data_IF_541856786841
#
_entry.id   IF_541856786841
#
_cell.length_a   1.000
_cell.length_b   1.000
_cell.length_c   1.000
_cell.angle_alpha   90.00
_cell.angle_beta   90.00
_cell.angle_gamma   90.00
#
_symmetry.space_group_name_H-M   'P 1'
#
loop_
_entity.id
_entity.type
_entity.pdbx_description
1 polymer ?
#
# COMPACT_ATOMS: atom_id res chain seq x y z
N UNK A 1 20.15 13.82 8.72
CA UNK A 1 18.89 13.24 9.28
C UNK A 1 19.13 11.41 8.58
N UNK A 2 18.97 10.80 9.57
CA UNK A 2 18.75 9.25 9.13
C UNK A 2 17.56 8.88 8.21
N UNK A 3 17.26 8.71 7.27
CA UNK A 3 16.31 8.27 6.45
C UNK A 3 15.55 6.95 6.83
N UNK A 4 14.67 7.31 7.19
CA UNK A 4 13.71 5.71 7.84
C UNK A 4 13.51 5.03 6.98
N UNK A 5 13.83 3.92 7.52
CA UNK A 5 14.01 2.60 6.27
C UNK A 5 12.74 2.17 5.75
N UNK A 6 12.60 1.90 4.40
CA UNK A 6 11.50 1.63 3.77
C UNK A 6 11.56 0.03 3.63
N UNK A 7 10.09 0.01 3.80
CA UNK A 7 9.80 -2.18 3.99
C UNK A 7 9.25 -2.25 2.51
N UNK A 8 9.75 -2.92 1.19
CA UNK A 8 9.08 -3.50 0.37
C UNK A 8 8.64 -4.95 0.60
N UNK A 9 7.49 -5.19 0.12
CA UNK A 9 7.06 -6.96 0.34
C UNK A 9 6.75 -7.06 -1.09
N UNK A 10 7.97 -8.44 -1.71
CA UNK A 10 7.02 -9.03 -3.17
C UNK A 10 6.67 -10.33 -2.50
N UNK A 11 5.80 -10.70 -3.28
CA UNK A 11 4.39 -11.72 -3.43
C UNK A 11 4.07 -11.75 -4.95
N UNK A 12 4.76 -13.31 -5.27
CA UNK A 12 4.36 -13.95 -6.40
C UNK A 12 2.41 -13.43 -6.63
N UNK A 13 2.17 -13.64 -8.32
CA UNK A 13 0.74 -13.44 -8.30
C UNK A 13 -0.05 -14.85 -8.23
N UNK A 14 0.79 -16.15 -8.12
CA UNK A 14 0.31 -17.40 -8.08
C UNK A 14 -0.19 -17.30 -6.51
N UNK A 15 0.19 -16.11 -6.01
CA UNK A 15 -0.72 -16.82 -3.90
C UNK A 15 -1.25 -17.10 -3.80
N UNK A 16 -2.87 -16.88 -4.22
CA UNK A 16 -3.94 -16.84 -4.48
C UNK A 16 -4.40 -18.83 -4.79
N UNK A 17 -3.77 -19.21 -4.86
CA UNK A 17 -3.55 -20.34 -6.17
C UNK A 17 -3.98 -21.94 -4.76
N UNK A 18 -3.86 -21.43 -3.67
CA UNK A 18 -4.05 -22.37 -2.93
C UNK A 18 -5.60 -22.11 -1.99
N UNK A 19 -6.22 -21.02 -2.83
CA UNK A 19 -7.91 -20.87 -2.45
C UNK A 19 -8.68 -21.15 -3.81
N UNK A 20 -9.68 -21.98 -3.31
CA UNK A 20 -11.03 -22.36 -4.19
C UNK A 20 -11.71 -21.43 -4.89
N UNK A 21 -12.01 -20.12 -3.75
CA UNK A 21 -13.13 -19.21 -4.19
C UNK A 21 -12.81 -17.69 -3.80
N UNK A 22 -13.85 -17.05 -4.77
CA UNK A 22 -13.35 -15.48 -4.16
C UNK A 22 -13.67 -15.27 -2.73
N UNK A 23 -14.08 -15.82 -1.90
CA UNK A 23 -14.27 -15.62 -0.66
C UNK A 23 -12.89 -15.40 0.14
N UNK A 24 -12.84 -17.09 0.12
CA UNK A 24 -11.61 -17.20 0.47
C UNK A 24 -10.39 -16.54 -0.04
N UNK A 25 -10.10 -16.52 -1.00
CA UNK A 25 -9.03 -15.15 -1.75
C UNK A 25 -9.53 -14.18 -1.17
N UNK A 26 -10.34 -13.14 -0.82
CA UNK A 26 -10.79 -11.98 -0.40
C UNK A 26 -10.24 -12.41 1.40
N UNK A 27 -10.74 -13.29 1.98
CA UNK A 27 -10.35 -13.24 3.52
C UNK A 27 -8.19 -13.55 3.32
N UNK A 28 -8.25 -13.99 2.08
CA UNK A 28 -6.60 -14.11 2.41
C UNK A 28 -5.81 -12.46 2.01
N UNK A 29 -6.39 -12.20 1.43
CA UNK A 29 -5.75 -10.57 0.82
C UNK A 29 -6.09 -9.58 2.06
N UNK A 30 -7.03 -10.02 2.98
CA UNK A 30 -7.41 -8.75 4.15
C UNK A 30 -6.83 -9.36 5.12
N UNK A 31 -6.22 -10.41 4.76
CA UNK A 31 -5.45 -11.07 6.04
C UNK A 31 -3.76 -9.96 5.64
N UNK A 32 -3.09 -10.65 4.25
CA UNK A 32 -1.83 -9.98 4.00
C UNK A 32 -2.17 -8.07 4.13
N UNK A 33 -2.90 -7.70 3.96
CA UNK A 33 -3.38 -6.02 4.02
C UNK A 33 -3.07 -5.75 5.44
N UNK A 34 -3.89 -6.49 6.08
CA UNK A 34 -3.76 -6.22 7.46
C UNK A 34 -2.17 -5.94 8.11
N UNK A 35 -1.11 -7.22 8.16
CA UNK A 35 -0.06 -7.25 8.38
C UNK A 35 0.68 -6.11 7.57
N UNK A 36 0.66 -5.85 6.02
CA UNK A 36 1.70 -4.93 5.45
C UNK A 36 1.21 -3.50 6.27
N UNK A 37 0.03 -3.21 6.61
CA UNK A 37 -0.81 -1.88 7.67
C UNK A 37 0.00 -1.89 9.00
N UNK A 38 -0.14 -3.48 9.73
CA UNK A 38 0.33 -3.46 11.19
C UNK A 38 1.81 -2.85 10.87
N UNK A 39 3.00 -3.25 10.32
CA UNK A 39 4.62 -2.86 9.99
C UNK A 39 4.74 -2.32 9.16
N UNK A 40 3.69 -1.09 8.75
CA UNK A 40 3.86 -0.13 8.39
C UNK A 40 5.09 -0.06 7.06
N UNK A 41 4.38 -1.30 5.80
CA UNK A 41 5.02 -1.93 4.21
C UNK A 41 4.91 -0.31 3.91
N UNK A 42 5.97 0.10 2.65
CA UNK A 42 5.82 0.83 2.28
C UNK A 42 5.22 0.55 0.51
N UNK A 43 5.24 -0.36 0.32
CA UNK A 43 5.61 -1.25 -1.11
C UNK A 43 4.99 -2.65 -1.18
N UNK A 44 4.32 -2.92 -2.08
CA UNK A 44 3.67 -4.18 -2.42
C UNK A 44 4.36 -4.37 -3.84
N UNK A 45 5.02 -5.28 -3.97
CA UNK A 45 5.29 -6.12 -5.74
C UNK A 45 4.77 -7.07 -5.89
N UNK A 46 3.58 -7.01 -6.90
CA UNK A 46 3.36 -8.58 -7.26
C UNK A 46 3.92 -8.82 -8.68
N UNK A 47 4.58 -9.30 -8.24
CA UNK A 47 5.70 -10.55 -9.15
C UNK A 47 5.03 -11.40 -10.16
N UNK A 48 5.12 -11.35 -11.57
CA UNK A 48 5.07 -12.72 -12.14
C UNK A 48 5.75 -14.37 -11.89
N UNK A 49 4.84 -14.69 -11.41
CA UNK A 49 5.50 -16.64 -11.13
C UNK A 49 5.53 -17.07 -12.61
N UNK A 50 6.83 -17.23 -13.11
CA UNK A 50 7.24 -18.10 -14.05
C UNK A 50 6.45 -19.26 -14.28
N UNK A 51 6.69 -19.97 -13.55
CA UNK A 51 6.29 -21.45 -13.16
C UNK A 51 4.24 -22.04 -13.27
N UNK A 52 3.84 -20.56 -13.00
CA UNK A 52 2.31 -20.97 -12.67
C UNK A 52 1.90 -19.64 -13.89
N UNK A 53 1.28 -20.59 -14.43
CA UNK A 53 0.46 -20.44 -15.66
C UNK A 53 -1.64 -20.11 -15.98
N UNK A 54 -1.58 -20.73 -15.24
CA UNK A 54 -3.56 -21.02 -14.59
C UNK A 54 -3.91 -19.69 -14.00
N UNK A 55 -4.88 -19.12 -14.37
CA UNK A 55 -5.56 -18.00 -13.69
C UNK A 55 -4.88 -16.86 -12.89
N UNK A 56 -3.24 -16.34 -12.93
CA UNK A 56 -2.39 -16.07 -12.57
C UNK A 56 -2.73 -14.30 -12.61
N UNK A 57 -3.01 -14.09 -14.04
CA UNK A 57 -3.67 -12.80 -14.49
C UNK A 57 -4.54 -11.78 -13.59
N UNK A 58 -5.55 -13.20 -13.59
CA UNK A 58 -7.07 -12.73 -12.96
C UNK A 58 -6.83 -12.50 -11.34
N UNK A 59 -5.87 -13.38 -10.50
CA UNK A 59 -5.44 -13.70 -9.43
C UNK A 59 -4.78 -11.66 -8.77
N UNK A 60 -3.86 -12.05 -10.36
CA UNK A 60 -2.97 -10.61 -9.77
C UNK A 60 -4.04 -9.36 -9.79
N UNK A 61 -4.70 -9.57 -10.79
CA UNK A 61 -5.78 -8.32 -10.61
C UNK A 61 -7.08 -7.61 -9.15
N UNK A 62 -6.92 -9.40 -9.07
CA UNK A 62 -8.28 -8.86 -7.43
C UNK A 62 -7.36 -8.62 -6.61
N UNK A 63 -6.10 -9.28 -6.38
CA UNK A 63 -5.15 -8.51 -5.56
C UNK A 63 -4.90 -7.51 -5.96
N UNK A 64 -4.47 -6.71 -6.21
CA UNK A 64 -4.37 -5.22 -6.85
C UNK A 64 -5.54 -4.37 -6.14
N UNK A 65 -6.87 -4.64 -6.63
CA UNK A 65 -8.16 -4.23 -6.30
C UNK A 65 -8.38 -4.53 -4.83
N UNK A 66 -8.17 -5.39 -4.55
CA UNK A 66 -8.97 -5.87 -2.84
C UNK A 66 -7.70 -4.81 -2.30
N UNK A 67 -6.39 -4.84 -2.25
CA UNK A 67 -5.21 -4.41 -1.55
C UNK A 67 -5.44 -2.61 -1.71
N UNK A 68 -5.46 -2.12 -3.05
CA UNK A 68 -5.90 -0.89 -2.94
C UNK A 68 -7.35 -0.19 -2.67
N UNK A 69 -8.19 -1.18 -2.62
CA UNK A 69 -9.43 -0.79 -1.61
C UNK A 69 -9.50 -0.64 -0.47
N UNK A 70 -8.42 -1.43 0.21
CA UNK A 70 -8.31 -1.54 1.66
C UNK A 70 -7.22 -0.51 1.70
N UNK A 71 -6.66 -0.29 1.27
CA UNK A 71 -6.02 1.01 1.90
C UNK A 71 -6.27 2.60 1.71
N UNK A 72 -7.43 2.71 0.65
CA UNK A 72 -8.31 3.78 0.72
C UNK A 72 -8.38 3.98 1.54
N UNK A 73 -8.91 5.63 2.01
CA UNK A 73 -10.20 5.67 3.15
C UNK A 73 -10.76 5.86 2.81
N UNK A 74 -11.80 5.28 3.95
CA UNK A 74 -13.43 5.02 3.72
C UNK A 74 -13.98 6.05 2.60
N UNK A 75 -13.65 7.43 2.93
CA UNK A 75 -14.66 8.42 1.84
C UNK A 75 -14.31 8.57 0.98
N UNK A 76 -13.49 7.79 0.49
CA UNK A 76 -13.14 7.98 -1.16
C UNK A 76 -13.74 6.62 -1.81
N UNK A 77 -13.81 5.66 -1.15
CA UNK A 77 -14.53 3.97 -1.87
C UNK A 77 -15.19 4.30 -2.90
N UNK A 78 -15.92 4.71 -1.95
CA UNK A 78 -17.30 4.89 -3.11
C UNK A 78 -17.17 5.68 -4.59
N UNK A 79 -16.20 6.55 -4.84
CA UNK A 79 -16.05 7.85 -5.44
C UNK A 79 -15.06 6.76 -6.60
N UNK A 80 -13.70 6.27 -5.65
CA UNK A 80 -12.78 5.52 -6.57
C UNK A 80 -12.98 4.16 -7.24
N UNK A 81 -13.96 3.07 -6.42
CA UNK A 81 -14.50 2.01 -6.48
C UNK A 81 -15.82 1.96 -7.09
N UNK A 82 -16.23 2.20 -8.21
CA UNK A 82 -17.06 1.94 -8.10
C UNK A 82 -17.95 -0.03 -8.51
N UNK A 83 -19.19 -0.25 -8.10
CA UNK A 83 -19.16 -1.42 -7.95
C UNK A 83 -18.41 -2.85 -8.77
N UNK A 84 -18.15 -3.50 -8.35
CA UNK A 84 -17.47 -4.47 -8.68
C UNK A 84 -17.39 -5.81 -7.71
N UNK A 85 -17.49 -6.87 -8.97
CA UNK A 85 -18.26 -8.20 -8.46
C UNK A 85 -17.21 -8.91 -7.43
N UNK A 86 -15.99 -8.27 -8.02
CA UNK A 86 -14.52 -8.96 -7.08
C UNK A 86 -14.20 -8.51 -5.59
N UNK A 87 -15.24 -7.41 -5.42
CA UNK A 87 -15.81 -6.02 -3.84
C UNK A 87 -16.76 -6.99 -3.33
N UNK A 88 -17.47 -8.03 -3.55
CA UNK A 88 -18.64 -8.97 -2.86
C UNK A 88 -18.20 -8.61 -2.04
N UNK A 89 -17.07 -9.80 -1.28
CA UNK A 89 -17.08 -10.18 -0.11
C UNK A 89 -16.43 -9.63 0.96
N UNK A 90 -15.44 -8.05 0.49
CA UNK A 90 -15.06 -6.76 1.20
C UNK A 90 -15.84 -6.50 2.56
N UNK A 91 -16.88 -6.79 2.98
CA UNK A 91 -17.53 -6.84 4.22
C UNK A 91 -17.41 -7.79 5.16
N UNK A 92 -17.05 -8.68 4.76
CA UNK A 92 -16.18 -9.98 5.69
C UNK A 92 -14.58 -9.40 6.64
N UNK A 93 -14.20 -8.59 5.98
CA UNK A 93 -13.09 -7.86 6.31
C UNK A 93 -12.95 -7.39 7.25
N UNK A 94 -12.26 -7.37 8.69
CA UNK A 94 -12.15 -6.98 9.31
C UNK A 94 -11.03 -4.90 9.44
N UNK A 95 -11.91 -3.58 9.86
CA UNK A 95 -11.30 -2.63 9.21
C UNK A 95 -9.96 -2.54 9.43
N UNK A 96 -9.08 -1.94 8.41
CA UNK A 96 -8.02 -1.86 8.70
C UNK A 96 -8.47 -0.07 9.19
N UNK A 97 -7.35 0.16 10.71
CA UNK A 97 -7.76 1.13 11.20
C UNK A 97 -6.17 1.87 11.20
N UNK A 98 -5.84 2.63 9.87
CA UNK A 98 -4.02 2.72 9.95
C UNK A 98 -4.42 4.62 9.72
N UNK A 99 -3.43 5.27 10.20
CA UNK A 99 -3.20 6.85 10.21
C UNK A 99 -3.99 6.99 8.73
N UNK A 100 -3.84 6.95 7.61
CA UNK A 100 -4.69 6.99 7.18
C UNK A 100 -5.92 7.18 6.83
N UNK A 101 -6.84 6.29 7.27
CA UNK A 101 -7.62 6.16 7.39
C UNK A 101 -8.44 6.97 8.34
N UNK A 102 -8.30 8.06 8.21
CA UNK A 102 -8.98 9.45 9.00
C UNK A 102 -10.51 9.57 8.11
N UNK A 103 -10.69 9.59 9.43
CA UNK A 103 -12.80 9.90 9.23
C UNK A 103 -13.15 10.94 8.44
N UNK A 104 -14.57 11.14 8.23
CA UNK A 104 -14.87 12.40 7.57
C UNK A 104 -14.40 13.74 8.65
N UNK A 105 -14.43 14.53 8.66
CA UNK A 105 -13.81 16.11 9.24
C UNK A 105 -14.84 17.03 8.70
N UNK A 106 -14.59 18.21 10.02
CA UNK A 106 -15.35 19.32 9.75
C UNK A 106 -14.48 20.07 8.79
N UNK A 107 -15.03 21.51 8.16
CA UNK A 107 -14.18 22.52 7.64
C UNK A 107 -13.01 22.86 9.16
N UNK A 108 -14.04 23.45 9.70
CA UNK A 108 -13.56 24.13 10.82
C UNK A 108 -12.50 23.25 11.79
N UNK A 109 -12.11 22.28 12.23
CA UNK A 109 -11.32 21.40 11.97
C UNK A 109 -10.00 21.21 11.65
N UNK A 110 -9.87 21.32 10.28
CA UNK A 110 -8.85 21.22 9.90
C UNK A 110 -8.05 22.67 10.00
N UNK A 111 -6.74 21.89 10.13
CA UNK A 111 -5.27 22.81 10.03
C UNK A 111 -4.28 23.13 9.05
N UNK A 112 -3.58 24.10 8.75
CA UNK A 112 -2.46 23.88 8.20
C UNK A 112 -1.48 22.91 8.40
N UNK A 113 -0.89 22.26 7.72
CA UNK A 113 0.33 21.32 7.20
C UNK A 113 -0.66 19.79 7.89
N UNK A 114 -1.99 20.28 8.05
CA UNK A 114 -2.77 18.57 8.52
C UNK A 114 -2.33 18.20 7.18
N UNK A 115 -2.17 16.62 6.69
CA UNK A 115 -1.75 15.53 5.79
C UNK A 115 -3.02 14.99 5.57
N UNK A 116 -3.48 14.63 4.33
CA UNK A 116 -4.51 13.63 3.83
C UNK A 116 -4.41 12.85 2.04
N UNK A 117 -5.31 12.00 2.02
CA UNK A 117 -5.29 10.75 1.12
C UNK A 117 -6.79 11.96 0.20
N UNK A 118 -6.78 12.43 -0.59
CA UNK A 118 -7.97 13.22 -1.70
C UNK A 118 -7.60 12.40 -3.17
N UNK A 119 -8.80 13.08 -3.67
CA UNK A 119 -8.85 12.57 -4.81
C UNK A 119 -9.41 13.27 -5.71
N UNK A 120 -8.69 13.48 -6.94
CA UNK A 120 -8.61 14.95 -7.86
C UNK A 120 -9.16 14.91 -8.98
N UNK A 121 -10.21 16.09 -8.97
CA UNK A 121 -11.06 16.66 -10.05
C UNK A 121 -10.83 17.38 -10.39
N UNK A 122 -10.72 17.11 -12.14
CA UNK A 122 -10.92 18.29 -13.17
C UNK A 122 -12.38 19.69 -12.66
N UNK A 123 -11.99 20.67 -12.20
CA UNK A 123 -13.48 21.63 -12.53
C UNK A 123 -14.81 21.60 -13.40
N UNK A 124 -14.06 21.10 -14.53
CA UNK A 124 -15.62 20.57 -15.55
C UNK A 124 -16.32 19.78 -14.88
N UNK A 125 -16.02 18.42 -14.00
CA UNK A 125 -15.99 17.53 -13.75
C UNK A 125 -17.49 17.80 -12.34
N UNK A 126 -16.70 18.73 -11.65
CA UNK A 126 -17.41 19.15 -9.99
C UNK A 126 -19.20 19.63 -9.96
N UNK A 127 -19.84 19.99 -11.38
CA UNK A 127 -21.18 20.00 -11.38
C UNK A 127 -21.73 18.76 -10.87
N UNK A 128 -21.37 17.26 -11.74
CA UNK A 128 -21.73 16.40 -11.49
C UNK A 128 -21.70 15.37 -9.65
N UNK A 129 -21.14 16.28 -8.69
CA UNK A 129 -20.72 15.75 -7.92
C UNK A 129 -21.23 16.61 -6.74
N UNK A 130 -22.37 18.35 -7.02
CA UNK A 130 -22.61 19.26 -6.64
C UNK A 130 -24.35 19.01 -6.65
N UNK A 131 -24.80 17.71 -7.83
CA UNK A 131 -26.57 17.56 -7.70
C UNK A 131 -26.81 16.80 -6.40
N UNK A 132 -25.73 16.39 -5.56
CA UNK A 132 -26.10 15.16 -4.83
C UNK A 132 -27.10 16.38 -3.39
N UNK A 133 -28.38 16.57 -3.62
CA UNK A 133 -29.28 16.85 -2.75
C UNK A 133 -28.94 16.91 -0.61
N UNK A 134 -28.03 16.48 -0.84
CA UNK A 134 -27.59 16.49 0.86
C UNK A 134 -26.70 17.46 1.40
N UNK A 135 -26.13 18.77 0.24
CA UNK A 135 -25.05 19.92 0.56
C UNK A 135 -26.21 20.64 0.99
N UNK A 136 -25.68 21.33 2.24
CA UNK A 136 -25.95 22.85 2.78
C UNK A 136 -25.90 23.85 1.70
N UNK A 137 -27.11 24.26 1.34
CA UNK A 137 -27.12 25.32 -0.06
C UNK A 137 -26.44 26.89 0.35
N UNK A 138 -26.10 26.80 1.61
CA UNK A 138 -25.04 28.16 1.75
C UNK A 138 -23.78 27.55 1.19
N UNK A 139 -23.37 26.52 1.49
CA UNK A 139 -21.84 25.98 1.20
C UNK A 139 -21.93 25.60 -0.42
N UNK A 140 -23.12 25.41 -1.27
CA UNK A 140 -23.04 25.32 -2.57
C UNK A 140 -22.73 26.59 -3.26
N UNK A 141 -23.15 27.59 -2.18
CA UNK A 141 -23.36 29.31 -3.03
C UNK A 141 -21.75 29.26 -2.97
N UNK A 142 -20.93 29.04 -1.49
CA UNK A 142 -19.35 29.45 -2.08
C UNK A 142 -18.75 28.61 -2.42
N UNK A 143 -19.03 27.67 -2.75
CA UNK A 143 -18.35 26.43 -3.44
C UNK A 143 -18.61 26.73 -5.32
N UNK A 144 -19.86 27.16 -5.37
CA UNK A 144 -20.22 27.92 -7.06
C UNK A 144 -19.77 29.65 -7.21
N UNK A 145 -18.93 29.58 -6.12
CA UNK A 145 -18.28 31.80 -6.09
C UNK A 145 -16.80 31.47 -6.27
N UNK A 146 -16.47 30.36 -6.11
CA UNK A 146 -14.90 29.78 -5.87
C UNK A 146 -14.54 28.75 -7.35
N UNK A 147 -14.98 27.98 -7.78
CA UNK A 147 -15.30 26.79 -8.37
C UNK A 147 -14.55 27.04 -9.93
N UNK A 148 -14.81 28.75 -10.08
CA UNK A 148 -14.13 28.98 -11.41
C UNK A 148 -12.47 30.08 -11.82
N UNK A 149 -12.00 29.46 -10.03
CA UNK A 149 -10.81 30.37 -10.37
C UNK A 149 -9.37 29.27 -9.84
N UNK A 150 -10.16 27.68 -9.90
CA UNK A 150 -8.52 26.73 -9.53
C UNK A 150 -9.29 26.09 -10.79
N UNK A 151 -7.93 25.30 -11.62
CA UNK A 151 -8.48 23.89 -12.38
C UNK A 151 -8.72 22.71 -12.12
N UNK A 152 -7.84 22.18 -10.58
CA UNK A 152 -8.06 21.15 -9.76
C UNK A 152 -9.18 22.11 -8.78
N UNK A 153 -9.67 20.60 -7.84
CA UNK A 153 -10.29 20.32 -7.19
C UNK A 153 -10.22 19.14 -6.17
N UNK A 154 -10.09 18.73 -5.03
CA UNK A 154 -9.44 17.58 -4.54
C UNK A 154 -10.71 17.25 -3.05
N UNK A 155 -11.32 16.23 -3.72
CA UNK A 155 -12.39 15.05 -2.04
C UNK A 155 -11.41 14.50 -1.55
N UNK A 156 -11.22 15.37 0.15
CA UNK A 156 -10.86 14.91 1.09
C UNK A 156 -11.10 14.21 2.38
N UNK A 157 -12.70 13.76 1.83
CA UNK A 157 -13.30 13.54 2.61
C UNK A 157 -14.58 14.72 3.79
N UNK A 158 -14.35 15.90 3.32
CA UNK A 158 -15.05 17.13 3.50
C UNK A 158 -16.28 16.94 2.93
N UNK A 159 -17.25 17.98 3.44
CA UNK A 159 -18.70 17.63 2.46
C UNK A 159 -18.51 18.50 1.26
N UNK A 160 -17.57 19.09 0.73
CA UNK A 160 -17.36 19.26 -0.82
C UNK A 160 -15.74 19.31 -1.09
N UNK A 161 -15.37 19.24 -2.08
CA UNK A 161 -14.05 19.41 -2.29
C UNK A 161 -13.39 20.36 -2.29
N UNK A 162 -12.49 20.91 -2.41
CA UNK A 162 -11.70 22.08 -2.01
C UNK A 162 -10.92 22.20 -3.03
N UNK A 163 -10.42 23.63 -3.57
CA UNK A 163 -9.41 24.00 -4.41
C UNK A 163 -7.97 23.03 -4.27
N UNK A 164 -7.49 22.76 -5.28
CA UNK A 164 -6.09 22.22 -5.27
C UNK A 164 -4.82 23.38 -5.97
N UNK A 165 -4.26 23.55 -5.63
CA UNK A 165 -2.73 24.33 -5.79
C UNK A 165 -2.03 23.32 -6.86
N UNK A 166 -1.62 23.19 -7.94
CA UNK A 166 -1.19 22.79 -8.48
C UNK A 166 -1.41 21.60 -9.77
N UNK A 167 -0.61 20.75 -10.48
CA UNK A 167 -0.85 20.02 -11.89
C UNK A 167 -1.26 18.67 -11.27
N UNK A 168 -2.03 17.66 -11.87
CA UNK A 168 -2.61 16.43 -11.16
C UNK A 168 -3.28 15.67 -12.93
N UNK A 169 -3.77 14.89 -12.46
CA UNK A 169 -4.79 13.82 -13.44
C UNK A 169 -6.24 13.58 -12.67
N UNK A 170 -7.39 13.93 -13.88
CA UNK A 170 -8.87 13.51 -12.47
C UNK A 170 -8.85 11.96 -12.48
N UNK A 171 -8.98 11.62 -11.23
CA UNK A 171 -9.21 10.67 -10.34
C UNK A 171 -8.24 9.91 -10.08
N UNK A 172 -7.05 11.17 -9.68
CA UNK A 172 -5.59 10.66 -9.18
C UNK A 172 -5.88 10.60 -7.87
N UNK A 173 -5.42 9.84 -6.95
CA UNK A 173 -5.17 9.78 -5.66
C UNK A 173 -3.78 10.39 -5.19
N UNK A 174 -3.61 11.49 -4.04
CA UNK A 174 -2.82 12.25 -4.05
C UNK A 174 -2.81 12.25 -2.79
N UNK A 175 -1.75 12.47 -2.13
CA UNK A 175 -1.27 12.96 -0.41
C UNK A 175 -0.97 14.43 -0.72
N UNK A 176 -1.97 14.79 0.16
CA UNK A 176 -2.33 16.49 0.05
C UNK A 176 -1.92 16.58 1.49
N UNK A 177 -1.34 18.51 1.67
CA UNK A 177 -1.05 19.32 2.49
C UNK A 177 -2.13 20.26 2.82
N UNK A 178 -2.83 20.50 3.61
CA UNK A 178 -4.04 21.64 4.02
C UNK A 178 -2.69 23.23 3.99
N UNK A 179 -2.91 24.23 3.03
CA UNK A 179 -2.58 25.48 3.07
C UNK A 179 -2.85 26.87 4.04
N UNK A 180 -4.12 26.46 4.06
CA UNK A 180 -4.87 27.32 4.92
C UNK A 180 -5.89 26.93 5.24
N UNK A 181 -6.52 27.73 6.99
CA UNK A 181 -7.45 27.94 8.13
C UNK A 181 -9.55 28.08 7.16
N UNK A 182 -10.29 27.60 7.56
CA UNK A 182 -11.56 28.15 7.22
C UNK A 182 -11.35 29.58 7.62
N UNK A 183 -12.45 30.12 6.68
CA UNK A 183 -13.20 29.18 5.69
C UNK A 183 -12.53 29.59 4.11
N UNK A 184 -10.98 29.72 3.88
CA UNK A 184 -10.21 29.48 2.66
C UNK A 184 -9.32 28.22 2.33
N UNK A 185 -10.22 27.01 2.93
CA UNK A 185 -9.57 25.93 2.82
C UNK A 185 -8.87 26.34 1.32
N UNK A 186 -7.48 25.07 0.94
CA UNK A 186 -6.71 25.26 0.08
C UNK A 186 -5.80 23.83 0.30
N UNK A 187 -5.50 23.18 -0.75
CA UNK A 187 -4.69 21.98 -0.36
C UNK A 187 -3.56 22.20 -1.67
N UNK A 188 -2.44 21.70 -1.15
CA UNK A 188 -0.98 21.78 -2.16
C UNK A 188 -1.11 20.19 -2.16
N UNK A 189 -0.13 19.42 -3.09
CA UNK A 189 0.69 17.55 -2.98
C UNK A 189 1.75 18.13 -1.62
N UNK A 190 1.71 17.10 -0.92
CA UNK A 190 2.07 17.29 -0.13
C UNK A 190 4.04 16.43 -0.47
N UNK A 191 4.55 17.22 0.14
CA UNK A 191 6.30 16.61 -0.37
C UNK A 191 7.00 15.52 0.25
N UNK A 192 7.58 14.32 -0.45
CA UNK A 192 8.37 13.32 0.26
C UNK A 192 8.41 13.52 1.69
N UNK A 193 9.62 14.24 2.19
CA UNK A 193 9.62 14.87 3.36
C UNK A 193 8.48 14.63 4.41
N UNK A 194 7.95 14.94 3.96
CA UNK A 194 5.78 15.51 4.70
C UNK A 194 5.68 13.74 4.95
N UNK A 195 5.21 13.42 3.66
CA UNK A 195 4.79 12.06 3.53
C UNK A 195 5.78 10.66 4.53
N UNK A 196 7.08 11.19 5.14
CA UNK A 196 7.81 10.30 5.63
C UNK A 196 7.57 10.78 6.94
N UNK A 197 6.70 11.24 7.78
CA UNK A 197 5.94 12.04 8.98
C UNK A 197 5.34 11.18 9.79
N UNK A 198 4.15 10.37 8.53
CA UNK A 198 3.19 10.02 8.80
C UNK A 198 2.98 8.34 7.97
N UNK A 199 2.87 7.45 8.38
CA UNK A 199 2.84 5.90 7.55
C UNK A 199 1.24 6.38 6.35
N UNK A 200 1.24 6.49 5.75
CA UNK A 200 0.41 6.89 4.54
C UNK A 200 -0.47 5.79 3.91
N UNK A 201 -0.03 4.77 4.21
CA UNK A 201 -0.51 3.38 3.09
C UNK A 201 1.01 2.84 2.50
N UNK A 202 0.34 1.58 1.47
CA UNK A 202 1.47 1.00 0.85
C UNK A 202 1.18 1.40 -0.72
N UNK A 203 2.38 1.73 -1.60
CA UNK A 203 1.71 1.60 -3.18
C UNK A 203 2.01 -0.14 -3.47
N UNK A 204 1.19 -0.53 -4.64
CA UNK A 204 1.14 -1.45 -5.36
C UNK A 204 1.49 -1.39 -6.91
N UNK A 205 2.79 -2.22 -7.36
CA UNK A 205 3.19 -2.06 -8.37
C UNK A 205 2.96 -3.49 -9.08
N UNK A 206 2.92 -4.00 -10.43
CA UNK A 206 2.57 -5.24 -10.62
C UNK A 206 4.21 -5.57 -11.47
N UNK A 207 4.91 -6.45 -11.55
CA UNK A 207 6.09 -6.37 -11.85
C UNK A 207 5.87 -8.13 -12.31
N UNK A 208 6.37 -7.63 -13.91
CA UNK A 208 6.50 -8.73 -15.27
C UNK A 208 7.55 -9.58 -14.88
N UNK A 209 8.42 -8.90 -14.20
CA UNK A 209 9.79 -10.06 -14.43
C UNK A 209 10.90 -9.58 -12.60
N UNK A 210 10.39 -10.35 -12.10
CA UNK A 210 11.42 -10.26 -10.78
C UNK A 210 13.01 -9.67 -10.62
N UNK A 211 13.14 -10.60 -11.95
CA UNK A 211 15.11 -10.65 -12.04
C UNK A 211 14.83 -9.39 -12.84
N UNK A 212 14.36 -8.79 -13.55
CA UNK A 212 14.50 -7.57 -14.24
C UNK A 212 14.32 -6.47 -13.03
N UNK A 213 13.17 -6.59 -11.97
CA UNK A 213 13.03 -5.68 -11.25
C UNK A 213 14.34 -5.68 -10.40
N UNK A 214 14.75 -6.47 -9.82
CA UNK A 214 15.82 -6.48 -8.70
C UNK A 214 17.43 -6.21 -9.43
N UNK A 215 17.72 -6.33 -10.56
CA UNK A 215 18.53 -5.71 -11.40
C UNK A 215 18.34 -4.46 -11.18
N UNK A 216 17.02 -3.78 -11.28
CA UNK A 216 16.70 -2.31 -11.49
C UNK A 216 17.09 -1.61 -9.81
N UNK A 217 17.47 -1.98 -8.80
CA UNK A 217 17.29 -2.14 -7.58
C UNK A 217 18.14 -0.92 -7.31
N UNK A 218 17.85 0.40 -6.24
CA UNK A 218 18.59 1.10 -5.82
C UNK A 218 19.92 0.67 -5.53
N UNK A 219 21.17 0.93 -5.50
CA UNK A 219 22.48 0.39 -5.00
C UNK A 219 22.27 0.30 -3.15
N UNK A 220 21.39 1.26 -2.63
CA UNK A 220 20.88 1.18 -1.20
C UNK A 220 20.18 0.39 -0.78
N UNK A 221 19.54 -0.75 -1.83
CA UNK A 221 17.90 -1.77 -1.79
C UNK A 221 18.77 -3.04 -0.45
N UNK A 222 18.49 -3.58 0.51
CA UNK A 222 18.59 -5.00 0.43
C UNK A 222 17.69 -5.67 0.37
N UNK A 223 18.36 -7.44 0.44
CA UNK A 223 17.18 -8.12 -0.33
C UNK A 223 17.12 -9.56 0.71
N UNK A 224 16.15 -9.64 0.89
CA UNK A 224 15.94 -10.87 1.66
C UNK A 224 14.75 -11.87 1.31
N UNK A 225 15.60 -13.26 0.62
CA UNK A 225 15.15 -14.28 0.16
C UNK A 225 14.56 -14.69 0.97
N UNK A 226 13.00 -15.43 1.60
CA UNK A 226 12.50 -16.05 2.48
C UNK A 226 12.48 -17.64 1.68
N UNK A 227 12.98 -18.80 2.62
CA UNK A 227 12.64 -19.83 2.16
C UNK A 227 13.04 -20.95 3.83
N UNK A 228 12.24 -21.84 3.49
CA UNK A 228 12.70 -23.04 4.77
C UNK A 228 14.09 -23.46 4.50
N UNK A 229 14.57 -23.53 3.22
CA UNK A 229 15.70 -23.71 2.72
C UNK A 229 17.02 -22.65 3.36
N UNK A 230 16.41 -21.54 3.64
CA UNK A 230 17.56 -20.55 4.02
C UNK A 230 18.70 -20.83 5.31
N UNK A 231 19.12 -19.83 5.15
CA UNK A 231 19.87 -20.31 6.60
C UNK A 231 19.52 -19.77 8.06
N UNK A 232 19.32 -20.61 8.76
CA UNK A 232 18.87 -19.93 9.68
C UNK A 232 19.25 -18.09 10.18
N UNK A 233 17.99 -17.68 10.43
CA UNK A 233 17.90 -16.47 11.11
C UNK A 233 18.31 -16.01 12.20
N UNK A 234 17.98 -16.66 13.54
CA UNK A 234 18.51 -16.74 14.74
C UNK A 234 20.13 -16.52 15.25
N UNK A 235 20.60 -17.33 14.12
CA UNK A 235 22.67 -16.99 14.09
C UNK A 235 22.53 -15.56 13.49
N UNK A 236 21.74 -15.32 13.36
CA UNK A 236 22.06 -13.58 12.19
C UNK A 236 21.65 -12.35 12.46
N UNK A 237 20.68 -12.30 13.90
CA UNK A 237 19.90 -11.18 14.09
C UNK A 237 21.06 -10.00 14.22
N UNK A 238 22.06 -9.93 15.52
CA UNK A 238 23.01 -8.88 15.36
C UNK A 238 23.54 -8.75 14.14
N UNK A 239 24.19 -9.61 12.96
CA UNK A 239 25.04 -9.22 12.22
C UNK A 239 23.44 -8.72 11.22
N UNK A 240 22.65 -8.99 11.22
CA UNK A 240 21.65 -8.25 10.06
C UNK A 240 21.37 -6.95 10.31
N UNK A 241 21.15 -6.59 11.69
CA UNK A 241 20.82 -5.34 12.42
C UNK A 241 21.76 -4.53 11.78
N UNK A 242 23.05 -4.69 11.91
CA UNK A 242 24.41 -3.92 12.27
C UNK A 242 24.59 -3.75 9.96
N UNK A 243 23.89 -4.90 9.38
CA UNK A 243 24.21 -4.79 7.85
C UNK A 243 23.08 -3.51 7.76
N UNK A 244 21.60 -3.78 8.04
CA UNK A 244 20.53 -3.39 7.41
C UNK A 244 20.52 -1.61 7.73
N UNK A 245 21.39 -0.77 8.81
CA UNK A 245 21.54 -0.02 8.87
C UNK A 245 22.56 1.05 7.46
N UNK A 246 23.10 0.48 7.16
CA UNK A 246 23.80 0.85 5.85
C UNK A 246 22.50 0.79 4.74
N UNK A 247 21.66 0.57 4.52
CA UNK A 247 20.39 0.49 3.65
C UNK A 247 19.69 1.33 3.43
N UNK A 248 18.80 1.70 2.84
CA UNK A 248 17.22 2.95 3.06
C UNK A 248 16.10 1.75 2.70
N UNK A 249 16.38 0.76 2.14
CA UNK A 249 15.25 0.18 1.45
C UNK A 249 15.46 -1.85 2.29
N UNK A 250 14.67 -2.39 2.43
CA UNK A 250 14.46 -3.68 3.01
C UNK A 250 13.09 -4.40 1.85
N UNK A 251 13.76 -4.90 0.87
CA UNK A 251 12.84 -5.64 0.34
C UNK A 251 13.11 -6.91 0.22
N UNK A 252 11.83 -7.55 1.17
CA UNK A 252 11.69 -9.25 1.43
C UNK A 252 10.58 -9.97 0.39
N UNK A 253 11.07 -10.86 0.06
CA UNK A 253 10.90 -11.81 -1.52
C UNK A 253 10.13 -12.92 -0.97
N UNK A 254 8.81 -13.17 -0.68
CA UNK A 254 8.59 -14.66 -0.62
C UNK A 254 7.87 -15.27 -1.53
N UNK A 255 7.78 -16.87 -1.91
CA UNK A 255 8.02 -17.82 -2.96
C UNK A 255 6.14 -17.73 -2.81
N UNK A 256 5.73 -19.23 -3.80
CA UNK A 256 4.48 -19.11 -3.68
C UNK A 256 3.67 -20.36 -2.91
N UNK A 257 2.54 -20.74 -2.23
CA UNK A 257 1.93 -21.84 -1.81
C UNK A 257 2.52 -22.77 -1.89
N UNK A 258 3.08 -22.91 -3.13
CA UNK A 258 3.50 -24.56 -3.42
C UNK A 258 4.55 -24.64 -4.27
N UNK A 259 5.39 -23.82 -4.23
CA UNK A 259 6.95 -23.26 -4.73
C UNK A 259 7.71 -22.24 -4.10
N UNK A 260 8.93 -22.94 -3.93
CA UNK A 260 9.77 -21.77 -2.96
C UNK A 260 10.18 -20.51 -4.08
N UNK A 261 10.88 -19.61 -3.07
CA UNK A 261 11.41 -18.65 -4.04
C UNK A 261 13.01 -19.15 -5.13
N UNK A 262 13.55 -20.07 -4.33
CA UNK A 262 14.17 -21.47 -5.19
C UNK A 262 13.94 -21.57 -6.75
N UNK A 263 12.80 -21.89 -6.92
CA UNK A 263 12.37 -22.14 -7.99
C UNK A 263 11.75 -20.96 -8.95
N UNK A 264 11.36 -20.37 -8.00
CA UNK A 264 10.85 -19.23 -9.02
C UNK A 264 11.72 -18.04 -9.53
N UNK A 265 13.17 -17.71 -8.78
CA UNK A 265 14.35 -17.42 -8.94
C UNK A 265 15.08 -17.59 -8.68
N UNK A 266 15.76 -18.24 -9.43
CA UNK A 266 17.09 -19.61 -9.10
C UNK A 266 18.08 -18.42 -9.39
N UNK A 267 18.22 -17.26 -9.39
CA UNK A 267 19.48 -16.40 -9.23
C UNK A 267 19.99 -15.85 -7.92
N UNK A 268 18.81 -16.57 -7.21
CA UNK A 268 18.81 -15.51 -5.68
C UNK A 268 19.86 -15.57 -5.36
N UNK A 269 20.70 -16.44 -5.31
CA UNK A 269 22.07 -16.50 -4.84
C UNK A 269 23.52 -15.79 -5.25
N UNK A 270 22.96 -15.16 -6.45
CA UNK A 270 24.04 -14.29 -6.70
C UNK A 270 23.88 -12.39 -6.85
N UNK A 271 22.37 -12.61 -6.03
CA UNK A 271 21.83 -10.94 -5.95
C UNK A 271 23.16 -10.35 -4.97
N UNK A 272 23.58 -9.33 -5.15
CA UNK A 272 24.50 -8.47 -4.15
C UNK A 272 23.25 -7.75 -3.40
N UNK A 273 24.13 -7.55 -2.38
CA UNK A 273 23.05 -7.36 -1.30
C UNK A 273 22.04 -7.68 -0.91
N UNK A 274 21.88 -9.58 -0.86
CA UNK A 274 20.73 -9.95 -0.30
C UNK A 274 21.23 -11.34 0.33
N UNK A 275 20.52 -11.74 1.06
CA UNK A 275 20.12 -12.91 2.15
C UNK A 275 19.17 -13.75 1.82
N UNK A 276 19.24 -15.47 1.95
CA UNK A 276 18.31 -16.22 1.90
C UNK A 276 18.35 -16.96 3.20
N UNK A 277 17.07 -16.37 4.02
CA UNK A 277 16.75 -16.63 5.13
C UNK A 277 15.48 -17.55 5.28
N UNK A 278 16.04 -18.75 6.15
CA UNK A 278 14.77 -18.99 7.75
C UNK A 278 14.33 -18.27 8.48
N UNK A 279 13.46 -18.18 8.52
CA UNK A 279 13.20 -17.23 10.02
C UNK A 279 12.15 -17.77 10.52
N UNK A 280 11.78 -19.16 10.45
CA UNK A 280 11.25 -19.89 11.10
C UNK A 280 12.06 -21.21 11.34
N UNK A 281 12.61 -21.27 11.62
CA UNK A 281 14.24 -22.89 11.82
C UNK A 281 13.56 -24.17 12.47
N UNK A 282 12.19 -23.78 13.46
CA UNK A 282 11.68 -24.25 14.37
C UNK A 282 9.99 -24.81 14.16
N UNK A 283 9.76 -24.59 12.86
CA UNK A 283 8.54 -24.73 12.73
C UNK A 283 8.11 -26.14 12.53
N UNK A 284 6.53 -26.73 13.10
CA UNK A 284 6.80 -27.97 13.01
C UNK A 284 5.41 -28.34 12.41
N UNK A 285 5.09 -27.49 11.89
CA UNK A 285 4.09 -28.11 10.60
C UNK A 285 4.82 -27.60 9.38
N UNK A 286 4.42 -28.91 8.44
CA UNK A 286 5.25 -29.19 7.06
C UNK A 286 4.86 -27.79 6.31
N UNK A 287 4.36 -27.31 6.44
CA UNK A 287 4.19 -25.60 5.91
C UNK A 287 3.20 -24.47 6.27
N UNK A 288 4.03 -23.22 5.93
CA UNK A 288 3.38 -22.20 6.81
C UNK A 288 2.91 -21.23 5.47
N UNK A 289 1.64 -20.79 5.90
CA UNK A 289 1.01 -20.50 5.13
C UNK A 289 1.47 -18.81 4.56
N UNK A 290 1.23 -18.13 3.14
CA UNK A 290 2.07 -17.14 2.61
C UNK A 290 1.78 -16.06 3.90
N UNK A 291 0.46 -15.94 4.07
CA UNK A 291 0.08 -15.03 5.14
C UNK A 291 0.00 -14.97 6.52
N UNK A 292 0.99 -15.99 7.09
CA UNK A 292 1.06 -16.03 8.03
C UNK A 292 3.04 -16.04 8.20
N UNK A 293 3.55 -16.67 6.98
CA UNK A 293 5.00 -16.14 7.07
C UNK A 293 5.72 -14.68 6.84
N UNK A 294 4.63 -13.89 5.74
CA UNK A 294 4.48 -12.62 5.92
C UNK A 294 4.45 -11.67 7.46
N UNK A 295 3.47 -12.43 8.48
CA UNK A 295 2.89 -12.05 9.50
C UNK A 295 3.83 -12.11 10.41
N UNK A 296 4.97 -13.11 10.69
CA UNK A 296 5.85 -13.76 11.33
C UNK A 296 7.23 -12.74 11.07
N UNK A 297 7.30 -12.91 9.61
CA UNK A 297 8.71 -12.33 8.89
C UNK A 297 8.72 -10.83 9.32
N UNK A 298 7.30 -10.18 9.06
CA UNK A 298 7.16 -8.33 9.58
C UNK A 298 7.12 -8.74 10.81
N UNK A 299 7.22 -9.07 11.81
CA UNK A 299 6.86 -9.22 13.25
C UNK A 299 8.21 -9.52 13.93
N UNK A 300 9.29 -10.20 13.36
CA UNK A 300 10.65 -10.58 13.67
C UNK A 300 11.38 -9.31 13.09
N UNK A 301 11.28 -9.06 11.80
CA UNK A 301 12.18 -7.79 11.68
C UNK A 301 11.94 -6.25 12.24
N UNK A 302 10.30 -6.37 12.45
CA UNK A 302 9.75 -4.93 13.21
C UNK A 302 10.47 -4.81 14.83
N UNK A 303 10.82 -6.15 15.33
CA UNK A 303 11.39 -6.54 16.54
C UNK A 303 12.72 -6.14 16.26
N UNK A 304 13.57 -6.39 15.55
CA UNK A 304 14.69 -6.25 15.20
C UNK A 304 15.43 -5.19 14.99
N UNK A 305 14.52 -4.52 13.92
CA UNK A 305 14.93 -2.88 14.06
C UNK A 305 14.57 -1.46 14.81
N UNK A 306 14.11 -1.60 15.67
CA UNK A 306 13.81 -1.26 17.03
C UNK A 306 14.52 -1.34 17.80
N UNK A 307 15.75 -2.02 17.48
CA UNK A 307 17.11 -2.33 18.65
C UNK A 307 17.79 -1.44 17.83
#
# INVERSE_FOLDING_TARGET
>A
MNKKLQIFVAIPDSSLSDEKNLREKTIKIGRLARSFAIFGVNKILLYKDPTFTNNAKSDQKIMKLILDFLNTPQYLRKLIFPLNPALTNIGLLPPIKAPQHKKKINFKDVKPGDLRIGCLYHRNSLNNLISDNNINTKRKFLFNSVKNRYKFYIDVGLDLPIPFVGEGIEGQKLVIKFIDNYPNLKAVRATEHEMEREYLGYDILNVDSLDIYIKSLEPKTFVVFTSRKGRNFNNLDSQFNELIKKFNTLLIVFGSPSKGIDKIYPNYQTQPNSMYLNLFPNQKTETIRLEEAILGTLAIFNHILQK
#
